data_IF_538061806042
#
_entry.id   IF_538061806042
#
_cell.length_a   1.000
_cell.length_b   1.000
_cell.length_c   1.000
_cell.angle_alpha   90.00
_cell.angle_beta   90.00
_cell.angle_gamma   90.00
#
_symmetry.space_group_name_H-M   'P 1'
#
loop_
_entity.id
_entity.type
_entity.pdbx_description
1 polymer ?
#
# COMPACT_ATOMS: atom_id res chain seq x y z
N UNK A 1 3.97 40.63 -6.68
CA UNK A 1 4.68 39.90 -6.03
C UNK A 1 4.47 38.15 -6.28
N UNK A 2 5.42 37.73 -6.88
CA UNK A 2 5.56 36.08 -7.71
C UNK A 2 4.07 35.16 -6.45
N UNK A 3 3.67 34.46 -6.93
CA UNK A 3 3.23 33.48 -6.26
C UNK A 3 4.33 32.20 -5.65
N UNK A 4 4.19 32.08 -4.50
CA UNK A 4 5.39 30.60 -4.06
C UNK A 4 5.38 29.49 -4.57
N UNK A 5 6.13 28.88 -5.27
CA UNK A 5 5.97 27.70 -6.60
C UNK A 5 5.12 26.91 -5.29
N UNK A 6 4.49 25.80 -5.58
CA UNK A 6 4.05 24.51 -5.18
C UNK A 6 5.27 23.49 -5.09
N UNK A 7 5.66 23.07 -4.28
CA UNK A 7 6.53 21.25 -4.46
C UNK A 7 5.23 20.11 -4.54
N UNK A 8 5.82 19.55 -5.39
CA UNK A 8 5.06 18.57 -6.34
C UNK A 8 6.25 17.46 -6.54
N UNK A 9 5.63 16.30 -6.97
CA UNK A 9 6.26 15.21 -7.48
C UNK A 9 7.30 15.59 -8.76
N UNK A 10 8.52 15.24 -8.73
CA UNK A 10 9.59 15.75 -9.50
C UNK A 10 10.17 17.33 -9.13
N UNK A 11 9.26 17.81 -8.69
CA UNK A 11 10.43 19.23 -8.39
C UNK A 11 11.57 19.24 -7.74
N UNK A 12 12.75 19.84 -7.99
CA UNK A 12 14.01 19.92 -7.55
C UNK A 12 14.37 21.52 -6.83
N UNK A 13 15.19 21.64 -6.10
CA UNK A 13 16.30 22.58 -6.05
C UNK A 13 17.18 23.46 -6.83
N UNK A 14 16.85 25.16 -7.30
CA UNK A 14 17.59 25.18 -8.44
C UNK A 14 18.59 25.05 -8.04
N UNK A 15 19.82 24.82 -7.23
CA UNK A 15 21.28 24.47 -7.51
C UNK A 15 21.38 23.19 -7.03
N UNK A 16 20.63 21.96 -7.43
CA UNK A 16 20.65 20.42 -7.88
C UNK A 16 20.76 20.66 -8.99
N UNK A 17 22.04 19.48 -9.43
CA UNK A 17 22.83 19.37 -10.45
C UNK A 17 22.19 18.54 -11.29
N UNK A 18 21.97 18.15 -12.53
CA UNK A 18 21.61 17.15 -13.42
C UNK A 18 21.81 15.66 -13.30
N UNK A 19 23.40 15.64 -12.98
CA UNK A 19 24.14 14.58 -12.27
C UNK A 19 22.83 14.02 -10.85
N UNK A 20 22.47 15.25 -10.15
CA UNK A 20 22.10 14.61 -9.20
C UNK A 20 20.83 13.85 -9.59
N UNK A 21 19.97 14.65 -10.10
CA UNK A 21 18.67 14.13 -10.86
C UNK A 21 18.76 12.85 -12.04
N UNK A 22 19.62 12.83 -12.46
CA UNK A 22 20.21 11.20 -13.29
C UNK A 22 19.94 10.05 -12.31
N UNK A 23 20.76 10.81 -11.44
CA UNK A 23 20.90 9.42 -10.06
C UNK A 23 19.63 9.08 -9.49
N UNK A 24 19.08 9.97 -9.33
CA UNK A 24 17.82 9.69 -8.77
C UNK A 24 16.95 8.98 -9.37
N UNK A 25 16.61 9.42 -11.18
CA UNK A 25 16.01 8.84 -11.60
C UNK A 25 16.21 7.67 -12.04
N UNK A 26 17.66 6.95 -12.11
CA UNK A 26 18.39 5.81 -12.24
C UNK A 26 18.11 4.85 -11.12
N UNK A 27 18.15 5.07 -10.21
CA UNK A 27 17.51 4.82 -8.30
C UNK A 27 15.53 4.22 -8.88
N UNK A 28 15.12 5.27 -9.30
CA UNK A 28 13.77 5.13 -9.28
C UNK A 28 13.81 3.74 -10.05
N UNK A 29 14.00 3.94 -11.63
CA UNK A 29 14.36 2.52 -11.88
C UNK A 29 14.89 1.23 -11.84
N UNK A 30 15.86 1.50 -11.06
CA UNK A 30 15.90 0.45 -10.72
C UNK A 30 15.49 -0.29 -9.80
N UNK A 31 14.92 0.22 -8.55
CA UNK A 31 14.00 -0.13 -7.92
C UNK A 31 12.84 -0.80 -8.37
N UNK A 32 12.59 0.29 -9.60
CA UNK A 32 10.57 -0.21 -9.91
C UNK A 32 10.72 -1.19 -10.80
N UNK A 33 11.83 -1.48 -11.48
CA UNK A 33 12.22 -2.07 -12.22
C UNK A 33 11.72 -1.76 -13.93
N UNK A 34 11.49 -0.72 -13.80
CA UNK A 34 11.21 -0.15 -15.50
C UNK A 34 11.26 0.93 -15.77
N UNK A 35 11.71 0.91 -16.46
CA UNK A 35 12.27 2.20 -17.39
C UNK A 35 11.46 3.63 -17.35
N UNK A 36 11.50 4.61 -17.00
CA UNK A 36 10.21 5.78 -16.96
C UNK A 36 10.16 6.38 -18.46
N UNK A 37 11.12 6.16 -19.10
CA UNK A 37 10.78 6.39 -20.48
C UNK A 37 9.18 5.32 -20.95
N UNK A 38 9.41 4.19 -20.42
CA UNK A 38 8.27 2.95 -20.66
C UNK A 38 6.68 3.29 -19.58
N UNK A 39 7.04 4.51 -18.57
CA UNK A 39 5.70 5.19 -17.92
C UNK A 39 4.76 5.76 -18.61
N UNK A 40 3.89 5.79 -18.68
CA UNK A 40 2.66 6.80 -18.98
C UNK A 40 2.52 7.94 -18.56
N UNK A 41 2.56 8.51 -19.45
CA UNK A 41 2.36 10.02 -18.87
C UNK A 41 1.38 10.48 -18.27
N UNK A 42 1.49 10.03 -16.81
CA UNK A 42 0.18 10.34 -15.51
C UNK A 42 1.27 11.48 -14.68
N UNK A 43 0.02 12.09 -14.05
CA UNK A 43 0.72 12.37 -12.35
C UNK A 43 1.74 12.24 -11.59
N UNK A 44 1.72 10.57 -11.93
CA UNK A 44 2.02 9.82 -11.09
C UNK A 44 3.79 9.77 -11.52
N UNK A 45 3.75 9.81 -13.08
CA UNK A 45 5.34 9.95 -13.48
C UNK A 45 6.34 11.34 -12.99
N UNK A 46 7.08 10.80 -12.71
CA UNK A 46 8.45 11.51 -12.26
C UNK A 46 8.82 11.68 -13.39
N UNK A 47 8.72 13.57 -13.27
CA UNK A 47 9.62 14.17 -14.33
C UNK A 47 9.98 15.42 -13.72
N UNK A 48 11.46 15.84 -13.92
CA UNK A 48 12.16 17.03 -13.07
C UNK A 48 12.18 18.28 -13.33
N UNK A 49 11.24 18.60 -12.69
CA UNK A 49 11.01 20.57 -12.59
C UNK A 49 11.86 21.28 -11.77
N UNK A 50 12.75 21.75 -12.65
CA UNK A 50 13.93 23.12 -11.59
C UNK A 50 13.02 23.75 -10.95
N UNK A 51 12.69 24.39 -9.91
CA UNK A 51 12.36 25.74 -9.51
C UNK A 51 13.13 26.65 -9.55
N UNK A 52 12.51 27.80 -9.45
CA UNK A 52 13.45 28.82 -9.64
C UNK A 52 13.53 29.05 -7.78
N UNK A 53 14.49 30.02 -7.53
CA UNK A 53 15.04 30.21 -6.53
C UNK A 53 13.93 31.22 -4.96
N UNK A 54 13.57 29.74 -4.19
CA UNK A 54 12.56 30.42 -3.15
C UNK A 54 12.57 31.87 -2.85
N UNK A 55 11.44 32.44 -2.71
CA UNK A 55 11.16 34.08 -1.85
C UNK A 55 11.34 33.82 -0.75
N UNK A 56 12.06 34.72 -0.52
CA UNK A 56 12.32 35.10 1.29
C UNK A 56 11.21 34.63 1.94
N UNK A 57 11.23 33.84 2.81
CA UNK A 57 10.51 33.09 3.82
C UNK A 57 9.31 32.16 3.15
N UNK A 58 9.84 31.88 2.25
CA UNK A 58 9.35 30.18 1.82
C UNK A 58 10.41 28.96 2.16
N UNK A 59 9.72 27.67 2.13
CA UNK A 59 10.65 26.54 2.36
C UNK A 59 11.24 26.29 0.97
N UNK A 60 12.44 25.83 0.87
CA UNK A 60 12.87 25.19 -0.13
C UNK A 60 12.64 23.44 0.07
N UNK A 61 12.65 22.85 -0.88
CA UNK A 61 12.70 21.03 -0.67
C UNK A 61 13.42 20.56 -0.06
N UNK A 62 15.17 21.06 0.21
CA UNK A 62 15.74 20.43 1.28
C UNK A 62 14.89 20.61 2.69
N UNK A 63 14.75 21.93 2.83
CA UNK A 63 13.84 22.67 4.01
C UNK A 63 12.91 21.69 4.73
N UNK A 64 12.22 21.81 3.26
CA UNK A 64 10.73 20.90 3.58
C UNK A 64 11.20 19.13 4.05
N UNK A 65 12.20 18.43 3.40
CA UNK A 65 12.59 17.33 3.78
C UNK A 65 13.21 17.18 5.02
N UNK A 66 13.70 18.22 5.60
CA UNK A 66 14.74 18.70 6.99
C UNK A 66 13.26 18.38 8.27
N UNK A 67 12.28 19.84 7.84
CA UNK A 67 11.22 19.53 8.93
C UNK A 67 10.74 18.89 8.99
N UNK A 68 10.39 17.91 7.83
CA UNK A 68 9.26 16.14 7.59
C UNK A 68 10.16 15.53 8.67
N UNK A 69 11.93 15.34 8.10
CA UNK A 69 12.38 14.19 8.97
C UNK A 69 12.05 14.75 10.67
N UNK A 70 12.89 15.78 10.88
CA UNK A 70 12.79 16.39 12.37
C UNK A 70 11.39 16.22 13.12
N UNK A 71 10.09 16.28 12.18
CA UNK A 71 8.92 15.84 12.88
C UNK A 71 8.29 14.57 13.25
N UNK A 72 9.14 13.52 12.40
CA UNK A 72 9.09 12.08 12.15
C UNK A 72 8.17 11.63 10.90
N UNK A 73 7.88 12.16 9.71
CA UNK A 73 7.31 11.85 8.55
C UNK A 73 8.56 10.84 7.62
N UNK A 74 9.78 11.44 7.94
CA UNK A 74 10.71 11.27 7.08
C UNK A 74 11.86 10.33 8.03
N UNK A 75 11.85 9.29 8.36
CA UNK A 75 12.56 8.61 8.99
C UNK A 75 13.94 7.84 7.94
N UNK A 76 15.09 8.52 8.19
CA UNK A 76 16.06 7.80 7.27
C UNK A 76 16.17 8.81 6.16
N UNK A 77 15.35 9.52 5.86
CA UNK A 77 14.95 10.05 4.19
C UNK A 77 16.61 11.61 3.88
N UNK A 78 16.44 10.71 2.56
CA UNK A 78 17.36 12.04 1.95
C UNK A 78 17.43 13.41 1.97
N UNK A 79 18.07 14.14 2.35
CA UNK A 79 17.51 15.34 2.08
C UNK A 79 18.02 16.01 0.94
N UNK A 80 17.81 15.82 0.02
CA UNK A 80 18.62 16.09 -1.56
C UNK A 80 18.12 17.11 -2.26
N UNK A 81 16.94 18.16 -1.65
CA UNK A 81 16.41 19.11 -2.84
C UNK A 81 15.31 18.28 -3.44
N UNK A 82 15.75 16.84 -4.09
CA UNK A 82 14.30 16.47 -4.83
C UNK A 82 12.93 15.79 -4.70
N UNK A 83 11.94 16.50 -4.88
CA UNK A 83 10.78 15.81 -4.45
C UNK A 83 10.68 14.58 -4.90
N UNK A 84 10.55 13.80 -4.74
CA UNK A 84 10.36 12.34 -5.39
C UNK A 84 9.63 11.30 -4.62
N UNK A 85 9.29 9.81 -4.67
CA UNK A 85 8.04 9.23 -4.31
C UNK A 85 8.51 9.81 -2.84
N UNK A 86 9.27 8.82 -2.24
CA UNK A 86 9.47 9.22 -0.43
C UNK A 86 9.12 10.83 -0.05
N UNK A 87 9.63 11.47 -0.61
CA UNK A 87 9.49 12.77 -0.26
C UNK A 87 7.59 13.38 -0.42
N UNK A 88 7.08 13.38 -1.42
CA UNK A 88 6.12 13.32 -1.55
C UNK A 88 4.80 12.27 -0.58
N UNK A 89 5.35 11.10 -0.66
CA UNK A 89 4.54 10.25 0.44
C UNK A 89 4.35 10.97 2.05
N UNK A 90 6.20 11.15 2.53
CA UNK A 90 6.14 12.30 3.48
C UNK A 90 5.19 13.18 3.71
N UNK A 91 4.99 14.15 2.46
CA UNK A 91 3.76 15.13 2.45
C UNK A 91 2.52 14.63 2.51
N UNK A 92 2.47 13.44 2.08
CA UNK A 92 0.66 13.29 1.94
C UNK A 92 0.41 12.36 3.71
N UNK A 93 1.45 11.92 3.82
CA UNK A 93 1.16 11.35 5.21
C UNK A 93 0.76 12.40 6.68
N UNK A 94 2.02 13.93 6.72
CA UNK A 94 1.61 15.07 7.60
C UNK A 94 0.08 15.67 6.81
N UNK A 95 -0.19 15.60 5.40
CA UNK A 95 -1.43 16.44 5.11
C UNK A 95 -2.44 15.30 6.06
N UNK A 96 -2.42 14.23 5.81
CA UNK A 96 -3.42 13.87 6.65
C UNK A 96 -3.30 13.57 8.33
N UNK A 97 -2.01 14.00 8.48
CA UNK A 97 -2.23 13.63 9.89
C UNK A 97 -2.61 14.95 10.23
N UNK A 98 -2.72 16.24 9.44
CA UNK A 98 -2.95 17.36 10.22
C UNK A 98 -4.86 17.23 9.49
N UNK A 99 -5.06 16.68 8.67
CA UNK A 99 -6.00 16.14 8.60
C UNK A 99 -7.37 15.87 9.56
N UNK A 100 -6.63 14.47 9.82
CA UNK A 100 -7.14 13.43 10.63
C UNK A 100 -7.18 14.10 12.17
N UNK A 101 -6.20 14.38 12.53
CA UNK A 101 -5.44 14.68 14.26
C UNK A 101 -6.16 15.98 14.47
N UNK A 102 -6.54 16.89 13.97
CA UNK A 102 -6.49 18.11 13.87
C UNK A 102 -7.90 18.63 13.01
N UNK A 103 -8.46 17.96 12.91
CA UNK A 103 -9.56 17.65 12.10
C UNK A 103 -9.79 19.46 11.00
N UNK A 104 -8.72 18.79 10.06
CA UNK A 104 -8.80 20.08 9.00
C UNK A 104 -9.11 19.83 7.93
N UNK A 105 -9.53 21.08 7.09
CA UNK A 105 -10.10 20.41 6.15
C UNK A 105 -9.28 20.32 5.18
N UNK A 106 -8.10 19.36 4.76
CA UNK A 106 -6.94 19.32 3.79
C UNK A 106 -7.21 17.94 2.79
N UNK A 107 -6.97 18.24 1.68
CA UNK A 107 -6.42 16.92 0.75
C UNK A 107 -5.20 16.35 0.95
N UNK A 108 -5.02 15.38 1.27
CA UNK A 108 -3.74 14.50 1.31
C UNK A 108 -3.49 14.16 -0.26
N UNK A 109 -3.29 15.10 -0.87
CA UNK A 109 -2.67 15.28 -2.66
C UNK A 109 -1.16 15.31 -2.81
N UNK A 110 -0.34 15.18 -1.77
CA UNK A 110 0.95 15.60 -2.14
C UNK A 110 1.75 17.04 -2.88
N UNK A 111 0.92 17.96 -2.91
CA UNK A 111 1.54 19.24 -2.99
C UNK A 111 1.62 20.09 -2.09
N UNK A 112 2.62 20.38 -1.64
CA UNK A 112 3.11 21.19 -1.06
C UNK A 112 3.07 22.86 -0.81
N UNK A 113 1.90 23.19 -0.91
CA UNK A 113 1.38 24.81 -0.85
C UNK A 113 1.73 25.55 0.17
N UNK A 114 1.32 26.90 0.21
CA UNK A 114 1.01 27.86 1.41
C UNK A 114 0.83 27.37 2.75
N UNK A 115 -0.45 26.55 2.55
CA UNK A 115 -1.35 25.87 3.55
C UNK A 115 -0.61 24.67 4.62
N UNK A 116 0.53 23.69 3.43
CA UNK A 116 0.86 22.48 4.17
C UNK A 116 2.18 23.28 4.83
N UNK A 117 2.66 24.45 4.03
CA UNK A 117 3.52 24.90 4.54
C UNK A 117 3.61 25.52 6.18
N UNK A 118 2.65 26.24 6.37
CA UNK A 118 2.05 26.86 7.47
C UNK A 118 1.57 25.90 8.80
N UNK A 119 1.25 24.78 8.44
CA UNK A 119 0.97 23.39 9.33
C UNK A 119 2.44 22.89 9.78
N UNK A 120 3.20 22.64 8.42
CA UNK A 120 4.87 22.21 8.77
C UNK A 120 5.59 23.41 9.66
N UNK A 121 4.86 24.45 9.52
CA UNK A 121 6.05 25.55 10.02
C UNK A 121 5.57 25.31 11.71
N UNK A 122 4.26 25.61 11.66
CA UNK A 122 3.67 25.47 13.16
C UNK A 122 4.26 24.00 14.10
N UNK A 123 4.05 22.95 13.87
CA UNK A 123 4.84 21.39 14.18
C UNK A 123 5.67 21.77 14.38
N UNK A 124 6.73 22.10 13.68
CA UNK A 124 8.31 22.20 14.15
C UNK A 124 8.62 23.32 15.15
N UNK A 125 7.81 24.49 15.19
CA UNK A 125 8.02 25.20 16.16
C UNK A 125 7.53 24.60 17.26
N UNK A 126 6.27 24.17 17.42
CA UNK A 126 5.96 23.25 18.66
C UNK A 126 6.72 22.26 19.27
N UNK A 127 7.50 21.86 18.35
CA UNK A 127 8.12 20.35 18.50
C UNK A 127 6.90 19.18 18.33
N UNK A 128 6.23 19.24 17.87
CA UNK A 128 4.69 18.61 17.67
C UNK A 128 5.61 16.98 16.62
N UNK A 129 4.76 15.70 16.88
CA UNK A 129 5.00 14.59 16.26
C UNK A 129 3.97 13.51 16.51
N UNK A 130 3.44 12.81 15.65
CA UNK A 130 2.33 12.08 14.85
C UNK A 130 2.08 11.11 16.58
N UNK A 131 0.99 11.37 16.91
CA UNK A 131 0.50 10.28 17.92
C UNK A 131 0.16 9.16 17.44
N UNK A 132 0.78 8.01 17.38
CA UNK A 132 -0.07 6.88 16.54
C UNK A 132 -0.61 5.72 17.91
N UNK A 133 -1.61 6.77 18.43
CA UNK A 133 -2.42 5.79 19.46
C UNK A 133 -1.94 4.58 18.77
N UNK A 134 -2.23 3.48 19.41
CA UNK A 134 -2.77 2.41 19.02
C UNK A 134 -3.19 1.42 20.12
N UNK A 135 -3.52 0.42 19.78
CA UNK A 135 -4.57 -0.73 20.48
C UNK A 135 -3.61 -1.42 21.41
N UNK A 136 -3.04 -0.93 22.40
CA UNK A 136 -2.43 -2.20 23.46
C UNK A 136 -1.76 -4.02 22.26
N UNK A 137 -1.13 -4.37 22.22
CA UNK A 137 -0.94 -5.83 22.39
C UNK A 137 -1.28 -6.43 20.82
N UNK A 138 -2.14 -5.70 20.49
CA UNK A 138 -3.19 -6.05 19.05
C UNK A 138 -1.77 -6.51 17.41
N UNK A 139 -1.09 -5.77 17.96
CA UNK A 139 0.82 -5.90 16.83
C UNK A 139 1.24 -7.19 17.32
N UNK A 140 1.63 -7.51 18.25
CA UNK A 140 1.85 -8.99 18.78
C UNK A 140 1.07 -9.74 18.63
N UNK A 141 -0.25 -9.93 18.69
CA UNK A 141 -1.40 -11.00 18.76
C UNK A 141 -1.63 -11.30 17.22
N UNK A 142 -1.30 -10.00 16.24
CA UNK A 142 -1.07 -10.67 14.84
C UNK A 142 0.38 -11.00 14.51
N UNK A 143 1.18 -10.84 14.55
CA UNK A 143 2.27 -11.68 14.55
C UNK A 143 2.25 -12.96 15.20
N UNK A 144 2.18 -13.94 16.29
CA UNK A 144 1.61 -14.39 17.00
C UNK A 144 0.72 -15.31 16.05
N UNK A 145 -0.55 -14.51 15.85
CA UNK A 145 -0.88 -14.93 14.71
C UNK A 145 -0.16 -15.92 13.20
N UNK A 146 0.79 -14.92 12.84
CA UNK A 146 1.25 -15.57 11.49
C UNK A 146 2.33 -16.68 11.59
N UNK A 147 2.55 -17.27 13.07
CA UNK A 147 3.13 -18.06 13.85
C UNK A 147 2.50 -19.13 13.57
N UNK A 148 1.52 -19.44 14.72
CA UNK A 148 0.61 -20.41 14.71
C UNK A 148 0.10 -21.19 13.69
N UNK A 149 -0.50 -20.05 12.52
CA UNK A 149 -0.74 -20.60 11.08
C UNK A 149 0.39 -21.21 10.36
N UNK A 150 1.72 -20.53 10.69
CA UNK A 150 2.96 -21.15 9.64
C UNK A 150 2.94 -22.17 10.24
N UNK A 151 3.04 -22.22 11.79
CA UNK A 151 3.57 -23.63 12.50
C UNK A 151 2.06 -25.48 11.86
N UNK A 152 0.82 -24.24 12.22
CA UNK A 152 -0.39 -25.60 11.52
C UNK A 152 -0.36 -26.08 9.82
N UNK A 153 0.55 -24.95 8.91
CA UNK A 153 0.29 -25.16 7.60
C UNK A 153 1.96 -26.29 7.37
N UNK A 154 3.42 -25.80 8.34
CA UNK A 154 4.06 -27.26 8.54
C UNK A 154 3.52 -28.60 9.29
N UNK A 155 2.96 -28.16 10.14
CA UNK A 155 2.08 -29.88 10.94
C UNK A 155 1.18 -30.39 10.28
N UNK A 156 0.09 -29.71 9.58
CA UNK A 156 -0.68 -30.67 8.61
C UNK A 156 -1.15 -29.69 7.46
N UNK A 157 -0.05 -29.88 6.56
CA UNK A 157 -0.22 -29.09 5.40
C UNK A 157 -1.34 -29.38 4.42
N UNK A 158 -2.12 -28.41 3.84
CA UNK A 158 -3.68 -28.67 3.02
C UNK A 158 -2.76 -29.00 1.71
N UNK A 159 -4.00 -29.19 0.94
CA UNK A 159 -3.94 -29.61 -0.37
C UNK A 159 -2.54 -28.51 -1.54
N UNK A 160 -3.27 -27.52 -0.91
CA UNK A 160 -2.56 -26.26 -1.78
C UNK A 160 -1.43 -26.29 -1.16
N UNK A 161 -1.00 -26.35 0.30
CA UNK A 161 0.41 -26.16 0.84
C UNK A 161 1.72 -27.26 0.64
N UNK A 162 0.69 -28.57 0.37
CA UNK A 162 1.64 -29.50 -0.16
C UNK A 162 2.01 -29.53 -1.86
N UNK A 163 1.30 -28.49 -2.83
CA UNK A 163 2.13 -28.24 -3.61
C UNK A 163 2.78 -27.08 -4.00
N UNK A 164 2.47 -26.10 -3.12
CA UNK A 164 4.02 -25.27 -2.92
C UNK A 164 4.72 -25.74 -1.89
N UNK A 165 5.05 -26.80 -1.22
CA UNK A 165 5.80 -27.51 -0.82
C UNK A 165 6.82 -28.56 -1.95
N UNK A 166 6.22 -29.28 -2.42
CA UNK A 166 6.91 -29.62 -3.83
C UNK A 166 7.02 -29.10 -4.98
N UNK A 167 6.55 -27.83 -4.94
CA UNK A 167 7.20 -26.76 -6.35
C UNK A 167 8.32 -26.55 -6.21
N UNK A 168 9.33 -26.97 -7.39
CA UNK A 168 10.50 -26.96 -7.48
C UNK A 168 11.13 -25.60 -8.40
N UNK A 169 10.39 -25.03 -9.37
CA UNK A 169 10.95 -23.79 -9.60
C UNK A 169 10.58 -22.64 -8.84
N UNK A 170 11.09 -21.68 -9.70
CA UNK A 170 11.48 -20.12 -9.12
C UNK A 170 10.29 -19.92 -8.65
N UNK A 171 9.53 -19.07 -7.59
CA UNK A 171 8.96 -18.20 -7.56
C UNK A 171 9.14 -17.30 -5.87
N UNK A 172 7.84 -16.11 -5.88
CA UNK A 172 7.98 -14.99 -4.88
C UNK A 172 7.39 -16.10 -3.59
N UNK A 173 6.57 -16.90 -4.11
CA UNK A 173 5.50 -17.19 -3.25
C UNK A 173 6.80 -18.75 -1.73
N UNK A 174 6.77 -18.23 -0.60
CA UNK A 174 7.32 -18.81 0.52
C UNK A 174 6.54 -20.34 0.77
N UNK A 175 7.60 -21.35 0.92
CA UNK A 175 7.03 -22.41 1.72
C UNK A 175 7.08 -22.28 3.20
N UNK A 176 5.70 -22.48 4.12
CA UNK A 176 5.87 -22.00 5.46
C UNK A 176 6.99 -22.57 5.96
N UNK A 177 7.55 -23.09 5.88
CA UNK A 177 9.27 -23.51 6.81
C UNK A 177 10.11 -22.06 6.71
N UNK A 178 9.92 -21.22 5.49
CA UNK A 178 10.52 -19.94 4.80
C UNK A 178 9.83 -18.86 5.35
N UNK A 179 8.90 -18.87 6.21
CA UNK A 179 7.71 -17.48 6.18
C UNK A 179 8.77 -17.17 7.53
N UNK A 180 8.71 -15.90 7.43
CA UNK A 180 9.51 -14.80 7.83
C UNK A 180 7.99 -13.89 8.96
N UNK A 181 7.91 -14.22 10.47
CA UNK A 181 6.85 -13.94 11.12
C UNK A 181 7.39 -13.03 12.16
N UNK A 182 8.84 -12.25 12.30
CA UNK A 182 9.10 -11.49 13.07
C UNK A 182 9.14 -9.95 12.68
N UNK A 183 8.76 -9.40 13.86
CA UNK A 183 8.49 -7.38 13.96
C UNK A 183 9.46 -6.80 14.97
N UNK A 184 9.68 -5.89 14.95
CA UNK A 184 8.35 -4.79 13.84
C UNK A 184 10.06 -3.93 12.80
N UNK A 185 11.19 -4.77 12.64
CA UNK A 185 11.68 -4.16 11.63
C UNK A 185 11.42 -4.78 10.17
N UNK A 186 10.37 -5.35 10.01
CA UNK A 186 9.77 -6.14 8.54
C UNK A 186 8.40 -5.33 8.57
N UNK A 187 8.18 -5.04 7.20
CA UNK A 187 6.93 -4.69 6.35
C UNK A 187 6.21 -6.19 6.42
N UNK A 188 4.74 -6.25 7.02
CA UNK A 188 4.17 -7.41 6.87
C UNK A 188 2.39 -6.51 6.26
N UNK A 189 2.13 -6.97 5.50
CA UNK A 189 0.71 -7.09 4.43
C UNK A 189 -0.05 -8.07 4.71
N UNK A 190 -1.04 -8.02 5.53
CA UNK A 190 -2.07 -9.75 5.58
C UNK A 190 -3.12 -9.39 5.22
N UNK A 191 -3.63 -10.40 3.99
CA UNK A 191 -5.14 -10.28 3.41
C UNK A 191 -5.67 -11.50 4.19
N UNK A 192 -6.86 -11.43 4.41
CA UNK A 192 -7.76 -11.77 5.25
C UNK A 192 -8.84 -12.62 3.85
N UNK A 193 -8.41 -13.55 3.28
CA UNK A 193 -9.84 -13.67 2.48
C UNK A 193 -11.39 -14.55 3.39
N UNK A 194 -12.42 -14.05 2.79
CA UNK A 194 -13.38 -14.94 3.61
C UNK A 194 -13.82 -16.28 2.75
N UNK A 195 -14.97 -16.65 3.33
CA UNK A 195 -14.71 -18.40 2.98
C UNK A 195 -15.78 -18.14 2.32
N UNK A 196 -16.35 -16.99 2.13
CA UNK A 196 -17.46 -16.94 1.31
C UNK A 196 -17.10 -15.58 -0.14
N UNK A 197 -17.48 -15.88 -1.42
CA UNK A 197 -16.80 -15.47 -2.31
C UNK A 197 -18.34 -15.25 -3.10
N UNK A 198 -18.05 -13.55 -2.36
CA UNK A 198 -19.47 -13.02 -2.95
C UNK A 198 -18.94 -11.68 -4.08
N UNK A 199 -17.72 -11.29 -5.16
CA UNK A 199 -17.85 -10.66 -5.97
C UNK A 199 -17.56 -9.24 -5.20
N UNK A 200 -17.64 -8.95 -3.75
CA UNK A 200 -17.55 -7.69 -2.92
C UNK A 200 -16.28 -7.57 -2.32
N UNK A 201 -16.11 -6.15 -2.11
CA UNK A 201 -15.10 -5.98 -1.25
C UNK A 201 -15.22 -6.04 0.29
N UNK A 202 -15.18 -7.01 0.25
CA UNK A 202 -15.77 -7.33 2.17
C UNK A 202 -14.30 -8.19 2.71
N UNK A 203 -13.06 -8.36 1.89
CA UNK A 203 -12.09 -8.73 2.72
C UNK A 203 -11.44 -7.43 3.15
N UNK A 204 -10.50 -7.66 4.52
CA UNK A 204 -9.41 -7.22 5.08
C UNK A 204 -8.22 -7.07 4.80
N UNK A 205 -7.06 -5.87 4.81
CA UNK A 205 -5.87 -6.16 4.75
C UNK A 205 -5.70 -5.76 5.97
N UNK A 206 -4.64 -6.06 6.43
CA UNK A 206 -3.60 -5.83 7.91
C UNK A 206 -2.50 -5.53 7.50
N UNK A 207 -1.80 -3.97 7.70
CA UNK A 207 -0.59 -3.63 7.47
C UNK A 207 -0.26 -3.80 8.91
N UNK A 208 1.15 -4.21 8.91
CA UNK A 208 2.04 -4.49 10.23
C UNK A 208 3.57 -3.77 9.61
N UNK A 209 3.47 -2.74 10.94
CA UNK A 209 4.96 -1.98 10.44
C UNK A 209 5.35 -0.92 11.41
N UNK A 210 6.58 -1.02 12.05
CA UNK A 210 6.82 -0.67 13.36
C UNK A 210 6.52 -0.86 14.59
N UNK A 211 5.71 -1.71 15.11
CA UNK A 211 4.36 -1.74 16.06
C UNK A 211 3.16 -1.29 15.57
N UNK A 212 2.80 -0.45 14.18
CA UNK A 212 1.78 -0.33 14.31
C UNK A 212 0.80 -1.16 13.21
N UNK A 213 -0.27 -1.47 13.25
CA UNK A 213 -1.73 -1.88 12.90
C UNK A 213 -2.51 -0.92 12.14
N UNK A 214 -2.37 -0.87 10.32
CA UNK A 214 -3.83 -0.01 10.11
C UNK A 214 -4.05 -1.01 8.92
N UNK A 215 -5.60 -1.10 8.64
CA UNK A 215 -6.21 -2.22 8.14
C UNK A 215 -7.31 -1.55 6.94
N UNK A 216 -7.45 -2.03 6.12
CA UNK A 216 -8.06 -1.36 4.92
C UNK A 216 -9.21 -2.22 4.07
N UNK A 217 -10.26 -1.94 3.57
CA UNK A 217 -11.15 -2.52 2.97
C UNK A 217 -10.28 -3.21 1.29
N UNK A 218 -10.56 -3.85 1.01
CA UNK A 218 -10.66 -4.38 -0.01
C UNK A 218 -11.05 -6.14 -0.30
N UNK A 219 -10.74 -6.64 -1.42
CA UNK A 219 -10.89 -7.63 -2.36
C UNK A 219 -9.16 -8.87 -2.62
N UNK A 220 -9.28 -9.64 -1.51
CA UNK A 220 -8.16 -10.99 -2.24
C UNK A 220 -8.74 -11.71 -3.36
N UNK A 221 -9.19 -11.54 -3.63
CA UNK A 221 -10.50 -12.44 -4.72
C UNK A 221 -10.45 -12.04 -6.22
N UNK A 222 -10.36 -12.94 -7.54
CA UNK A 222 -10.40 -12.39 -8.84
C UNK A 222 -12.18 -11.73 -8.50
N UNK A 223 -12.24 -10.54 -9.75
CA UNK A 223 -13.37 -10.15 -9.90
C UNK A 223 -13.94 -11.23 -11.68
N UNK A 224 -14.09 -10.05 -12.63
CA UNK A 224 -14.03 -10.82 -13.76
C UNK A 224 -12.73 -11.06 -14.53
N UNK A 225 -13.06 -11.93 -15.11
CA UNK A 225 -11.96 -12.58 -15.95
C UNK A 225 -12.65 -12.99 -17.79
N UNK A 226 -11.88 -12.59 -18.66
CA UNK A 226 -11.95 -13.15 -19.67
C UNK A 226 -11.16 -14.23 -20.40
N UNK A 227 -10.18 -14.92 -19.55
CA UNK A 227 -9.72 -15.41 -19.48
C UNK A 227 -9.92 -16.83 -20.22
N UNK A 228 -10.08 -17.62 -21.07
CA UNK A 228 -10.66 -19.32 -21.58
C UNK A 228 -10.72 -19.93 -20.28
N UNK A 229 -9.24 -20.20 -19.41
CA UNK A 229 -9.05 -21.17 -18.28
C UNK A 229 -9.36 -20.56 -17.06
N UNK A 230 -10.77 -19.16 -17.11
CA UNK A 230 -10.68 -18.76 -15.59
C UNK A 230 -9.65 -17.68 -15.20
N UNK A 231 -9.99 -17.08 -13.65
CA UNK A 231 -9.34 -16.31 -13.36
C UNK A 231 -8.00 -17.06 -12.50
N UNK A 232 -6.57 -16.41 -12.36
CA UNK A 232 -5.83 -16.67 -11.24
C UNK A 232 -6.32 -16.21 -10.17
N UNK A 233 -6.22 -17.48 -9.02
CA UNK A 233 -6.02 -16.99 -7.44
C UNK A 233 -4.86 -17.61 -7.05
N UNK A 234 -3.98 -16.21 -6.13
CA UNK A 234 -2.84 -16.36 -5.43
C UNK A 234 -3.58 -17.39 -4.31
N UNK A 235 -2.63 -18.26 -4.09
CA UNK A 235 -2.19 -19.42 -3.12
C UNK A 235 -2.27 -18.59 -2.02
N UNK A 236 -2.98 -19.35 -1.39
CA UNK A 236 -3.07 -18.84 0.13
C UNK A 236 -1.30 -19.01 0.59
N UNK A 237 -0.85 -18.41 1.58
CA UNK A 237 0.65 -18.11 2.14
C UNK A 237 1.03 -16.53 2.41
N UNK A 238 2.72 -17.58 2.71
CA UNK A 238 3.24 -15.91 2.36
C UNK A 238 3.97 -15.77 1.42
N UNK A 239 3.89 -14.42 0.60
CA UNK A 239 4.46 -14.08 -0.73
C UNK A 239 5.53 -12.59 -0.60
N UNK A 240 6.82 -12.54 -1.34
CA UNK A 240 7.57 -11.11 -1.80
C UNK A 240 7.08 -10.36 -2.48
N UNK A 241 6.87 -9.11 -1.83
CA UNK A 241 6.38 -8.15 -2.79
C UNK A 241 7.51 -7.09 -2.69
N UNK A 242 7.27 -6.14 -3.84
CA UNK A 242 8.23 -4.82 -3.80
C UNK A 242 7.47 -3.55 -4.57
N UNK A 243 7.91 -2.27 -4.56
CA UNK A 243 7.04 -1.79 -5.22
C UNK A 243 7.19 -1.38 -6.42
N UNK A 244 6.62 -1.29 -7.41
CA UNK A 244 6.58 -1.66 -8.80
C UNK A 244 5.39 -0.60 -9.51
N UNK A 245 5.55 -0.63 -10.98
CA UNK A 245 4.39 -0.21 -11.46
C UNK A 245 3.16 -1.04 -11.91
N UNK A 246 1.61 -0.53 -11.44
CA UNK A 246 0.40 -0.94 -11.96
C UNK A 246 0.07 0.09 -13.58
N UNK A 247 0.09 -0.94 -14.55
CA UNK A 247 -0.68 -1.16 -15.56
C UNK A 247 0.70 0.30 -16.56
N UNK A 248 1.62 0.60 -15.81
CA UNK A 248 2.91 1.39 -16.37
C UNK A 248 2.09 3.06 -16.10
N UNK A 249 1.52 3.04 -14.71
CA UNK A 249 0.40 4.22 -14.68
C UNK A 249 0.69 4.58 -13.31
N UNK A 250 0.51 4.12 -12.32
CA UNK A 250 0.86 4.38 -10.70
C UNK A 250 1.80 3.13 -9.81
N UNK A 251 2.21 3.77 -8.49
CA UNK A 251 2.87 2.61 -7.99
C UNK A 251 2.16 2.16 -7.00
N UNK A 252 2.30 0.65 -7.06
CA UNK A 252 1.78 -0.35 -6.62
C UNK A 252 2.62 -1.95 -5.87
N UNK A 253 2.10 -2.62 -5.03
CA UNK A 253 2.74 -3.42 -5.01
C UNK A 253 2.80 -4.72 -6.12
N UNK A 254 4.34 -5.36 -6.63
CA UNK A 254 4.69 -6.31 -7.37
C UNK A 254 4.95 -7.54 -6.77
N UNK A 255 5.06 -8.21 -7.37
CA UNK A 255 5.72 -9.74 -6.60
C UNK A 255 7.51 -9.48 -7.05
N UNK A 256 8.39 -9.78 -5.81
CA UNK A 256 9.37 -9.62 -5.95
C UNK A 256 10.47 -10.42 -7.20
N UNK A 257 9.92 -11.02 -8.33
CA UNK A 257 10.88 -11.59 -8.81
C UNK A 257 9.76 -12.84 -9.93
N UNK A 258 10.08 -13.91 -10.15
CA UNK A 258 9.19 -14.68 -10.87
C UNK A 258 8.08 -14.46 -11.35
N UNK A 259 7.17 -14.07 -9.95
CA UNK A 259 5.73 -14.20 -9.74
C UNK A 259 5.50 -14.71 -8.39
N UNK A 260 4.03 -14.95 -7.78
CA UNK A 260 3.70 -15.57 -6.92
C UNK A 260 3.46 -16.66 -7.66
N UNK A 261 3.06 -18.10 -7.08
CA UNK A 261 2.13 -18.78 -7.57
C UNK A 261 0.62 -18.76 -7.34
N UNK A 262 0.00 -19.44 -8.67
CA UNK A 262 -1.08 -18.46 -8.86
C UNK A 262 -1.81 -20.14 -8.91
N UNK A 263 -2.94 -20.65 -8.56
CA UNK A 263 -3.96 -21.56 -9.62
C UNK A 263 -4.95 -21.13 -10.02
N UNK A 264 -5.13 -21.48 -11.44
CA UNK A 264 -6.47 -20.69 -12.07
C UNK A 264 -7.39 -21.74 -11.43
N UNK A 265 -8.89 -20.70 -11.24
CA UNK A 265 -9.88 -21.78 -11.04
C UNK A 265 -10.90 -21.93 -12.52
N UNK A 266 -12.25 -22.30 -12.66
CA UNK A 266 -13.11 -22.62 -13.25
C UNK A 266 -13.14 -21.71 -14.04
N UNK A 267 -14.32 -22.34 -15.50
CA UNK A 267 -14.80 -21.22 -16.39
C UNK A 267 -15.81 -19.86 -15.74
N UNK A 268 -16.29 -20.79 -14.83
CA UNK A 268 -17.32 -19.91 -14.02
C UNK A 268 -16.49 -18.69 -13.37
N UNK A 269 -15.87 -18.58 -13.06
CA UNK A 269 -14.88 -17.26 -12.26
C UNK A 269 -14.55 -17.85 -10.94
N UNK A 270 -14.67 -19.13 -10.31
CA UNK A 270 -14.52 -19.49 -9.21
C UNK A 270 -13.58 -20.78 -8.96
N UNK A 271 -13.07 -21.18 -7.94
CA UNK A 271 -12.07 -21.84 -6.92
C UNK A 271 -12.53 -22.76 -6.05
N UNK A 272 -12.82 -23.99 -7.43
CA UNK A 272 -13.46 -25.12 -6.49
C UNK A 272 -12.38 -26.38 -6.24
N UNK A 273 -12.67 -27.30 -5.74
CA UNK A 273 -11.95 -28.56 -5.33
C UNK A 273 -11.30 -29.00 -6.51
N UNK A 274 -11.98 -29.08 -7.52
CA UNK A 274 -12.11 -30.08 -8.69
C UNK A 274 -10.68 -29.02 -9.42
N UNK A 275 -10.46 -27.68 -9.08
CA UNK A 275 -9.27 -26.77 -9.37
C UNK A 275 -8.15 -27.20 -8.75
N UNK A 276 -7.89 -27.39 -7.58
CA UNK A 276 -7.13 -27.85 -6.50
C UNK A 276 -5.78 -28.92 -7.38
N UNK A 277 -6.06 -29.61 -8.22
CA UNK A 277 -5.14 -30.52 -9.02
C UNK A 277 -4.54 -30.03 -10.30
N UNK A 278 -4.90 -28.92 -10.69
CA UNK A 278 -4.41 -27.72 -11.81
C UNK A 278 -2.94 -27.34 -11.06
N UNK A 279 -2.45 -27.33 -12.37
CA UNK A 279 -1.07 -27.05 -11.91
C UNK A 279 -0.72 -25.68 -11.54
N UNK A 280 0.55 -25.25 -10.26
CA UNK A 280 0.90 -24.07 -9.72
C UNK A 280 1.58 -23.49 -11.21
N UNK A 281 1.85 -21.95 -11.12
CA UNK A 281 2.00 -21.50 -11.90
C UNK A 281 2.95 -20.49 -11.41
N UNK A 282 3.85 -19.57 -11.88
CA UNK A 282 4.71 -18.40 -11.67
C UNK A 282 3.99 -17.56 -11.95
N UNK A 283 3.12 -16.46 -11.60
CA UNK A 283 2.84 -14.93 -12.32
C UNK A 283 2.93 -13.64 -11.68
N UNK A 284 3.80 -12.92 -12.47
CA UNK A 284 4.30 -11.78 -12.27
C UNK A 284 3.67 -10.45 -12.11
N UNK A 285 2.31 -10.79 -12.95
CA UNK A 285 1.17 -9.88 -12.83
C UNK A 285 0.11 -9.63 -11.66
N UNK A 286 0.40 -10.41 -10.54
CA UNK A 286 -0.34 -10.40 -9.49
C UNK A 286 -0.25 -9.35 -8.80
N UNK A 287 -0.85 -8.25 -8.99
CA UNK A 287 -0.24 -7.37 -8.20
C UNK A 287 -1.14 -6.81 -6.69
N UNK A 288 -0.70 -5.93 -6.27
CA UNK A 288 -1.54 -5.11 -5.01
C UNK A 288 -1.83 -3.87 -5.09
N UNK A 289 -2.80 -3.26 -5.46
CA UNK A 289 -3.14 -2.36 -6.35
C UNK A 289 -4.37 -1.72 -5.61
N UNK A 290 -4.43 -0.24 -6.57
CA UNK A 290 -6.00 0.52 -6.14
C UNK A 290 -7.74 0.04 -6.68
N UNK A 291 -8.28 -0.61 -5.98
CA UNK A 291 -9.36 -1.15 -6.70
C UNK A 291 -10.84 0.24 -6.36
N UNK A 292 -10.25 1.09 -6.91
CA UNK A 292 -11.72 2.32 -7.36
C UNK A 292 -11.92 2.77 -5.69
N UNK A 293 -12.92 3.23 -5.55
CA UNK A 293 -13.86 4.21 -4.50
C UNK A 293 -13.87 2.72 -3.27
N UNK A 294 -14.04 1.59 -3.66
CA UNK A 294 -14.74 0.71 -2.63
C UNK A 294 -15.99 0.65 -2.35
N UNK A 295 -16.31 0.22 -1.14
CA UNK A 295 -17.33 -0.15 -0.32
C UNK A 295 -18.20 -0.78 -0.81
N UNK A 296 -19.81 -0.84 -1.20
CA UNK A 296 -20.59 -1.95 -1.34
C UNK A 296 -20.88 -2.31 -3.40
N UNK A 297 -19.59 -1.42 -3.64
CA UNK A 297 -19.46 -1.74 -5.45
C UNK A 297 -18.85 -3.15 -5.93
N UNK A 298 -19.03 -3.89 -6.56
CA UNK A 298 -18.34 -5.34 -7.29
C UNK A 298 -17.21 -5.23 -7.85
N UNK A 299 -16.21 -5.95 -7.46
CA UNK A 299 -14.83 -6.08 -7.72
C UNK A 299 -14.76 -6.09 -9.09
N UNK A 300 -15.47 -6.84 -10.07
CA UNK A 300 -15.32 -6.69 -11.46
C UNK A 300 -14.16 -6.78 -12.00
N UNK A 301 -13.92 -5.89 -13.13
CA UNK A 301 -12.29 -5.60 -13.56
C UNK A 301 -11.72 -4.43 -12.87
N UNK A 302 -11.93 -4.28 -11.74
CA UNK A 302 -10.77 -3.90 -10.77
C UNK A 302 -9.83 -4.61 -10.53
N UNK A 303 -10.32 -6.08 -10.90
CA UNK A 303 -9.40 -7.39 -10.38
C UNK A 303 -9.63 -8.31 -11.36
N UNK A 304 -8.40 -8.62 -12.59
CA UNK A 304 -8.58 -10.65 -12.64
C UNK A 304 -8.22 -11.25 -11.80
N UNK A 305 -7.75 -11.12 -11.03
CA UNK A 305 -6.69 -12.26 -9.97
C UNK A 305 -5.90 -11.24 -8.58
N UNK A 306 -5.57 -9.86 -9.22
CA UNK A 306 -4.46 -8.83 -8.49
C UNK A 306 -5.65 -9.23 -6.74
N UNK A 307 -4.64 -8.15 -5.58
CA UNK A 307 -5.33 -8.07 -4.57
C UNK A 307 -5.48 -6.73 -4.87
N UNK A 308 -6.89 -6.12 -4.29
CA UNK A 308 -7.15 -5.05 -4.79
C UNK A 308 -7.34 -4.18 -3.03
N UNK A 309 -7.10 -2.98 -3.16
CA UNK A 309 -7.46 -2.05 -1.90
C UNK A 309 -8.30 -0.59 -2.37
N UNK A 310 -8.71 -0.26 -1.31
CA UNK A 310 -10.13 0.25 -1.76
C UNK A 310 -9.83 1.91 -0.97
N UNK A 311 -10.42 2.92 -1.52
CA UNK A 311 -9.68 4.40 -1.66
C UNK A 311 -10.85 4.68 -0.57
N UNK A 312 -11.95 4.50 -0.15
CA UNK A 312 -12.75 5.11 0.48
C UNK A 312 -12.71 5.42 2.41
N UNK A 313 -11.91 3.73 3.26
CA UNK A 313 -11.99 4.01 4.37
C UNK A 313 -10.42 3.40 4.82
N UNK A 314 -10.01 3.65 5.99
CA UNK A 314 -9.13 2.78 6.43
C UNK A 314 -9.76 2.75 7.85
N UNK A 315 -8.92 1.83 8.60
CA UNK A 315 -9.10 1.81 10.03
C UNK A 315 -7.13 2.52 10.78
N UNK A 316 -7.33 3.35 11.38
CA UNK A 316 -6.05 3.72 12.26
C UNK A 316 -5.64 2.91 13.48
N UNK A 317 -4.79 3.09 13.67
CA UNK A 317 -4.26 1.80 14.79
C UNK A 317 -4.60 1.94 16.37
N UNK A 318 -5.60 3.12 16.67
CA UNK A 318 -6.60 3.00 17.57
C UNK A 318 -7.40 2.39 17.16
N UNK A 319 -8.15 1.83 16.34
CA UNK A 319 -9.12 1.53 15.44
C UNK A 319 -10.19 1.96 15.08
N UNK A 320 -10.23 3.40 14.65
CA UNK A 320 -11.28 4.33 14.42
C UNK A 320 -11.07 4.24 12.93
N UNK A 321 -11.75 4.42 12.41
CA UNK A 321 -12.42 4.46 11.02
C UNK A 321 -12.48 5.94 10.43
N UNK A 322 -11.67 5.96 9.41
CA UNK A 322 -10.86 7.08 9.15
C UNK A 322 -11.78 7.34 7.53
N UNK A 323 -12.43 8.38 7.21
CA UNK A 323 -13.28 8.64 5.79
C UNK A 323 -12.91 9.27 4.88
N UNK A 324 -12.52 8.72 3.90
CA UNK A 324 -11.27 9.75 2.83
C UNK A 324 -12.75 9.79 1.64
N UNK A 325 -13.73 9.65 2.01
CA UNK A 325 -14.65 9.19 0.37
C UNK A 325 -15.02 10.48 -0.20
N UNK A 326 -14.71 11.73 0.27
CA UNK A 326 -14.57 13.32 -0.15
C UNK A 326 -13.96 13.10 -1.36
N UNK A 327 -12.46 12.37 -1.11
CA UNK A 327 -11.69 12.95 -2.07
C UNK A 327 -11.13 12.00 -2.57
N UNK A 328 -11.70 10.62 -2.22
CA UNK A 328 -11.24 9.20 -2.60
C UNK A 328 -12.06 9.20 -4.30
N UNK A 329 -11.53 9.00 -5.42
CA UNK A 329 -11.70 8.63 -6.91
C UNK A 329 -12.80 7.67 -6.82
N UNK A 330 -13.75 7.51 -7.44
CA UNK A 330 -14.41 6.70 -7.82
C UNK A 330 -14.01 5.93 -9.23
N UNK A 331 -13.41 6.70 -10.50
CA UNK A 331 -13.05 5.50 -11.58
C UNK A 331 -11.45 5.79 -11.69
N UNK A 332 -10.86 5.42 -12.51
CA UNK A 332 -9.86 5.11 -12.61
C UNK A 332 -9.03 6.11 -13.35
N UNK A 333 -9.51 7.08 -14.01
CA UNK A 333 -8.97 8.31 -14.61
C UNK A 333 -9.14 9.54 -13.91
N UNK A 334 -9.98 9.68 -12.53
CA UNK A 334 -9.87 10.63 -11.48
C UNK A 334 -8.86 11.37 -10.98
N UNK A 335 -7.87 10.09 -10.82
CA UNK A 335 -6.23 10.67 -9.84
C UNK A 335 -5.51 11.27 -10.91
N UNK A 336 -5.62 10.56 -12.12
CA UNK A 336 -4.57 11.23 -13.33
C UNK A 336 -5.74 12.73 -13.94
N UNK A 337 -6.46 12.98 -13.55
CA UNK A 337 -7.19 14.47 -14.02
C UNK A 337 -6.36 15.61 -13.59
N UNK A 338 -5.98 16.40 -13.94
CA UNK A 338 -5.66 17.70 -13.66
C UNK A 338 -6.47 18.74 -12.89
N UNK A 339 -6.75 18.94 -11.54
CA UNK A 339 -7.71 19.27 -10.93
C UNK A 339 -9.08 19.04 -10.50
N UNK A 340 -9.08 17.58 -10.43
CA UNK A 340 -10.27 16.74 -9.97
C UNK A 340 -10.18 16.87 -8.85
N UNK A 341 -9.32 17.13 -7.81
CA UNK A 341 -9.53 17.23 -6.80
C UNK A 341 -9.34 15.61 -5.53
N UNK A 342 -9.37 14.96 -6.97
CA UNK A 342 -9.88 13.14 -6.36
C UNK A 342 -8.33 12.70 -5.90
N UNK A 343 -8.11 11.31 -5.01
CA UNK A 343 -6.90 10.80 -5.17
C UNK A 343 -7.28 9.68 -4.71
N UNK A 344 -6.55 8.42 -5.00
CA UNK A 344 -6.53 6.94 -4.53
C UNK A 344 -7.29 6.92 -2.66
N UNK A 345 -7.32 7.90 -2.26
CA UNK A 345 -7.88 7.71 -0.93
C UNK A 345 -6.87 7.17 0.10
N UNK A 346 -7.58 6.23 0.82
CA UNK A 346 -6.87 4.99 2.01
C UNK A 346 -5.92 4.50 1.03
N UNK A 347 -5.84 3.91 -0.22
CA UNK A 347 -5.27 3.34 -1.20
C UNK A 347 -3.19 4.01 -0.93
N UNK A 348 -3.81 5.45 -0.74
CA UNK A 348 -2.68 6.51 -0.90
C UNK A 348 -1.89 6.01 0.25
N UNK A 349 -3.03 6.06 1.45
CA UNK A 349 -1.97 5.84 3.08
C UNK A 349 -1.57 4.87 3.20
N UNK A 350 -1.52 3.57 2.85
CA UNK A 350 -0.78 2.52 2.64
C UNK A 350 0.42 2.49 1.94
N UNK A 351 -0.17 2.94 0.79
CA UNK A 351 1.39 3.11 -0.07
C UNK A 351 2.56 4.12 0.54
N UNK A 352 1.86 5.28 1.16
CA UNK A 352 2.85 6.05 1.24
C UNK A 352 3.28 5.96 2.69
N UNK A 353 2.65 5.32 4.18
CA UNK A 353 2.76 5.02 5.14
C UNK A 353 4.57 3.86 4.94
N UNK A 354 4.25 2.66 4.14
CA UNK A 354 5.20 1.87 3.39
C UNK A 354 6.11 3.02 2.63
N UNK A 355 5.95 3.56 1.97
CA UNK A 355 7.06 4.49 1.63
C UNK A 355 7.77 5.80 1.87
N UNK A 356 7.38 6.36 3.10
CA UNK A 356 7.30 7.57 3.78
C UNK A 356 8.30 6.98 5.17
N UNK A 357 7.88 5.73 5.61
CA UNK A 357 8.45 5.26 6.65
C UNK A 357 9.62 4.17 7.25
N UNK A 358 9.52 3.46 6.16
CA UNK A 358 10.33 2.30 5.73
C UNK A 358 11.96 2.29 5.81
N UNK A 359 12.40 3.72 5.53
CA UNK A 359 13.90 4.19 5.01
C UNK A 359 14.74 4.15 6.12
N UNK A 360 14.73 3.46 7.46
CA UNK A 360 15.20 3.13 8.47
C UNK A 360 15.03 1.26 8.70
N UNK A 361 14.05 0.89 7.78
CA UNK A 361 14.08 -0.66 8.07
C UNK A 361 14.83 -1.35 7.51
N UNK A 362 15.10 -2.57 7.75
CA UNK A 362 15.99 -3.47 7.36
C UNK A 362 16.44 -3.78 5.83
N UNK A 363 14.90 -4.35 5.30
CA UNK A 363 14.36 -4.18 4.19
C UNK A 363 12.98 -3.55 3.79
N UNK A 364 12.94 -3.30 2.13
CA UNK A 364 12.05 -2.67 1.85
C UNK A 364 11.13 -3.61 1.10
N UNK A 365 11.39 -5.39 1.19
CA UNK A 365 10.52 -6.19 1.30
C UNK A 365 8.79 -6.50 1.68
N UNK A 366 8.07 -6.15 1.03
CA UNK A 366 6.74 -6.31 1.70
C UNK A 366 6.45 -8.08 1.66
N UNK A 367 6.27 -8.12 3.22
CA UNK A 367 5.84 -9.69 2.77
C UNK A 367 4.24 -9.47 3.15
N UNK A 368 3.86 -10.08 2.05
CA UNK A 368 2.03 -10.39 1.86
C UNK A 368 2.11 -11.63 2.23
N UNK A 369 0.98 -11.53 3.41
CA UNK A 369 0.21 -13.36 3.90
C UNK A 369 -1.09 -13.07 3.70
N UNK A 370 -1.71 -14.25 2.86
CA UNK A 370 -2.77 -14.54 2.14
C UNK A 370 -3.26 -15.48 3.06
N UNK A 371 -4.25 -15.17 3.96
CA UNK A 371 -4.59 -15.75 5.35
C UNK A 371 -6.13 -16.61 4.82
N UNK A 372 -6.62 -17.14 5.23
CA UNK A 372 -7.74 -17.86 5.13
C UNK A 372 -8.71 -17.13 6.39
N UNK A 373 -10.12 -16.73 5.69
CA UNK A 373 -10.75 -17.05 7.02
C UNK A 373 -10.92 -17.93 8.21
N UNK A 374 -10.87 -18.99 7.93
CA UNK A 374 -10.76 -20.08 9.32
C UNK A 374 -9.45 -20.31 9.94
N UNK A 375 -8.23 -20.00 9.15
CA UNK A 375 -7.09 -19.65 9.66
C UNK A 375 -7.16 -18.14 11.48
N UNK A 376 -8.20 -17.47 11.07
CA UNK A 376 -8.23 -16.91 11.99
C UNK A 376 -8.84 -17.54 13.49
N UNK A 377 -9.34 -18.63 13.42
CA UNK A 377 -10.01 -19.71 14.76
C UNK A 377 -8.53 -19.46 15.76
N UNK A 378 -7.45 -19.67 15.31
CA UNK A 378 -6.28 -19.86 15.77
C UNK A 378 -5.67 -18.11 16.86
N UNK A 379 -6.73 -16.84 16.12
CA UNK A 379 -6.64 -16.31 17.08
C UNK A 379 -8.07 -15.28 17.26
N UNK A 380 -9.28 -15.86 18.54
CA UNK A 380 -10.54 -15.69 18.50
C UNK A 380 -10.26 -14.24 18.62
N UNK A 381 -9.73 -13.41 19.72
CA UNK A 381 -10.16 -11.84 19.29
C UNK A 381 -9.59 -11.53 18.45
N UNK A 382 -8.52 -11.36 17.68
CA UNK A 382 -8.27 -11.05 16.35
C UNK A 382 -9.70 -10.94 15.43
N UNK A 383 -10.10 -11.93 15.27
CA UNK A 383 -11.40 -12.45 14.46
C UNK A 383 -12.49 -11.46 14.99
N UNK A 384 -12.90 -11.43 16.27
CA UNK A 384 -14.20 -10.44 17.01
C UNK A 384 -13.61 -9.08 16.36
N UNK A 385 -12.38 -8.78 16.13
CA UNK A 385 -11.82 -7.39 16.29
C UNK A 385 -12.06 -7.26 14.37
N UNK A 386 -11.49 -8.24 13.65
CA UNK A 386 -12.00 -8.08 12.49
C UNK A 386 -13.53 -7.97 11.66
N UNK A 387 -13.93 -8.96 12.41
CA UNK A 387 -15.43 -8.86 11.92
C UNK A 387 -16.13 -7.40 12.69
N UNK A 388 -15.95 -7.12 13.79
CA UNK A 388 -16.31 -5.45 14.21
C UNK A 388 -15.62 -4.39 12.83
N UNK A 389 -14.40 -4.58 12.76
CA UNK A 389 -14.14 -3.40 11.79
C UNK A 389 -14.88 -3.84 10.29
N UNK A 390 -15.00 -4.89 10.13
CA UNK A 390 -15.60 -5.28 8.73
C UNK A 390 -16.97 -4.38 8.86
N UNK A 391 -18.02 -4.47 10.06
CA UNK A 391 -19.08 -4.24 10.22
C UNK A 391 -19.23 -3.09 10.52
N UNK A 392 -18.06 -2.00 10.99
CA UNK A 392 -18.25 -0.43 10.82
C UNK A 392 -17.86 0.16 9.71
N UNK A 393 -17.27 -0.74 8.34
CA UNK A 393 -17.11 -0.15 7.20
C UNK A 393 -18.44 -0.28 6.60
N UNK A 394 -19.11 -1.67 6.71
CA UNK A 394 -20.50 -1.87 6.40
C UNK A 394 -21.30 -0.92 6.76
N UNK A 395 -21.64 0.32 8.25
CA UNK A 395 -22.44 0.98 8.59
C UNK A 395 -22.24 2.12 8.11
N UNK A 396 -20.49 2.69 7.75
CA UNK A 396 -20.66 4.00 6.73
C UNK A 396 -20.74 4.34 5.17
N UNK A 397 -20.83 2.25 4.67
CA UNK A 397 -21.22 2.63 2.77
C UNK A 397 -22.75 2.64 2.77
N UNK A 398 -24.06 2.25 4.09
CA UNK A 398 -25.16 2.62 4.37
C UNK A 398 -25.66 3.73 4.39
#
# INVERSE_FOLDING_TARGET
>A
MGSTPTIELGCVDADISDANCAAFLSEVERTTRVALADIRDTPDKVVTKRLAPMPSGAMSIAQVQQALAAIGFFPSGRVDGICGYRTQSAIRLFQEFVRTAENQDIVPDGKFGPRTAAHLQRWVNSGQRPDWRQRPGEYEAWLGLLERVKENYIAEPGPLTQKVNAFQGASDTLKPADWDTSGPGNIHLIGVRRSQFTNKFDDIFVLLMKGLVFKFQGSTEPGHSSHPEGPPFLVPGQHKYHFGWHQRSYLALRPQGPGVLVIRGGADGRLDLADIDKPLTPNATINIHWGGRGMAGDVNNWSEGCQVINGSVYLNPAGEIVNCQSFAAVRSGEPQTPGSGKTRGAYNLLVDLVTALSGDMQSNTVRYTLLKEPDLVLAPELEQGLNAARASVVDMAT
#
